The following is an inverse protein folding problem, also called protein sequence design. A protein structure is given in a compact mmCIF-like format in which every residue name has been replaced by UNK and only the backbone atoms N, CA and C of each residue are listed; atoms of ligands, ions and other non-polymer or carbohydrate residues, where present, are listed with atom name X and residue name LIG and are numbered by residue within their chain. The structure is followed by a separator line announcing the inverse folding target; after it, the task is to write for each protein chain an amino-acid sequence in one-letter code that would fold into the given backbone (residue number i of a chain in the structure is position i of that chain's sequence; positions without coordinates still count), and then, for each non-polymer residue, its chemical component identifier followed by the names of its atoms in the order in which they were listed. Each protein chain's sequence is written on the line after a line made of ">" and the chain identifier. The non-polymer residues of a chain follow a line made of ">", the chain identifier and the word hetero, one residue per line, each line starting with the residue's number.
data_IF_783873595584
#
_entry.id   IF_783873595584
#
_cell.length_a   1.000
_cell.length_b   1.000
_cell.length_c   1.000
_cell.angle_alpha   90.00
_cell.angle_beta   90.00
_cell.angle_gamma   90.00
#
_symmetry.space_group_name_H-M   'P 1'
#
loop_
_entity.id
_entity.type
_entity.pdbx_description
1 polymer ?
#
# COMPACT_ATOMS: atom_id res chain seq x y z
N UNK A 1 -19.27 5.19 2.12
CA UNK A 1 -18.14 5.66 3.08
C UNK A 1 -16.26 6.12 2.31
N UNK A 2 -15.83 6.96 2.14
CA UNK A 2 -14.98 6.96 1.30
C UNK A 2 -13.34 6.85 2.00
N UNK A 3 -12.64 6.41 1.91
CA UNK A 3 -11.23 5.95 2.50
C UNK A 3 -10.35 6.85 2.14
N UNK A 4 -10.13 8.49 2.32
CA UNK A 4 -9.11 9.32 1.69
C UNK A 4 -7.26 9.19 2.44
N UNK A 5 -6.77 9.61 1.42
CA UNK A 5 -5.59 9.17 1.59
C UNK A 5 -4.41 9.90 2.69
N UNK A 6 -5.28 10.70 3.56
CA UNK A 6 -4.16 11.56 4.23
C UNK A 6 -4.79 12.86 4.85
N UNK A 7 -3.84 13.92 5.55
CA UNK A 7 -4.24 15.01 5.94
C UNK A 7 -2.70 16.31 5.76
N UNK A 8 -2.95 17.56 5.45
CA UNK A 8 -1.98 18.24 5.47
C UNK A 8 -2.12 19.35 6.64
N UNK A 9 -1.03 19.11 7.56
CA UNK A 9 -1.09 20.24 9.26
C UNK A 9 0.30 20.44 8.45
N UNK A 10 -0.45 22.30 8.43
CA UNK A 10 0.17 23.16 8.72
C UNK A 10 0.48 23.51 10.14
N UNK A 11 1.10 24.33 10.41
CA UNK A 11 1.72 25.25 12.06
C UNK A 11 0.24 25.62 12.33
N UNK A 12 -0.12 25.05 13.87
CA UNK A 12 -1.39 25.34 14.37
C UNK A 12 -2.56 24.97 13.33
N UNK A 13 -2.34 24.46 12.50
CA UNK A 13 -3.69 23.78 11.67
C UNK A 13 -4.63 22.53 11.94
N UNK A 14 -5.33 22.32 12.18
CA UNK A 14 -6.58 20.71 12.62
C UNK A 14 -6.15 20.39 11.39
N UNK A 15 -6.78 18.86 11.43
CA UNK A 15 -6.94 17.95 10.26
C UNK A 15 -7.91 18.15 9.41
N UNK A 16 -8.26 19.20 8.86
CA UNK A 16 -9.33 19.97 7.94
C UNK A 16 -9.09 19.11 6.45
N UNK A 17 -7.49 19.99 6.29
CA UNK A 17 -7.29 19.81 5.42
C UNK A 17 -6.88 18.29 4.54
N UNK A 18 -7.85 17.56 3.69
CA UNK A 18 -7.86 16.37 3.57
C UNK A 18 -7.36 16.55 2.12
N UNK A 19 -6.63 15.19 2.05
CA UNK A 19 -6.01 14.64 0.35
C UNK A 19 -7.41 13.97 -0.29
N UNK A 20 -8.24 14.26 -0.91
CA UNK A 20 -9.75 13.40 -1.18
C UNK A 20 -8.87 12.73 -2.00
N UNK A 21 -7.82 12.05 -2.67
CA UNK A 21 -7.44 10.85 -3.26
C UNK A 21 -7.53 9.70 -2.58
N UNK A 22 -8.26 8.65 -3.75
CA UNK A 22 -8.25 7.75 -2.85
C UNK A 22 -7.66 6.04 -3.16
N UNK A 23 -6.61 5.58 -2.47
CA UNK A 23 -6.02 4.42 -3.26
C UNK A 23 -6.74 3.06 -2.63
N UNK A 24 -6.15 2.08 -3.29
CA UNK A 24 -7.12 0.83 -3.57
C UNK A 24 -6.43 0.35 -1.96
N UNK A 25 -5.17 0.14 -1.80
CA UNK A 25 -4.72 -0.23 -0.54
C UNK A 25 -4.78 0.41 0.67
N UNK A 26 -5.90 1.58 0.77
CA UNK A 26 -5.82 2.35 2.30
C UNK A 26 -7.02 1.88 2.53
N UNK A 27 -7.82 1.81 1.31
CA UNK A 27 -9.74 0.97 1.03
C UNK A 27 -9.44 -0.58 1.90
N UNK A 28 -8.70 -1.31 1.34
CA UNK A 28 -8.24 -2.93 1.39
C UNK A 28 -8.04 -3.06 3.11
N UNK A 29 -6.78 -2.07 3.36
CA UNK A 29 -6.33 -2.35 5.24
C UNK A 29 -7.89 -2.15 5.51
N UNK A 30 -8.17 -0.63 5.57
CA UNK A 30 -9.40 -0.46 6.57
C UNK A 30 -10.50 -2.07 6.59
N UNK A 31 -11.09 -2.11 5.09
CA UNK A 31 -11.96 -3.15 5.18
C UNK A 31 -11.43 -4.32 5.96
N UNK A 32 -10.42 -4.90 5.95
CA UNK A 32 -9.40 -5.68 6.22
C UNK A 32 -9.83 -5.79 8.11
N UNK A 33 -9.18 -4.78 8.32
CA UNK A 33 -9.67 -4.38 10.25
C UNK A 33 -10.71 -4.30 11.04
N UNK A 34 -11.89 -4.00 9.51
CA UNK A 34 -12.77 -4.11 10.05
C UNK A 34 -13.85 -5.80 9.79
N UNK A 35 -13.39 -6.03 9.17
CA UNK A 35 -13.76 -7.71 9.07
C UNK A 35 -13.35 -8.51 10.32
N UNK A 36 -12.09 -8.25 10.70
CA UNK A 36 -12.09 -9.04 11.78
C UNK A 36 -11.99 -8.55 12.97
N UNK A 37 -12.76 -6.97 13.19
CA UNK A 37 -13.25 -6.51 14.41
C UNK A 37 -14.86 -7.05 14.23
N UNK A 38 -15.41 -7.45 12.97
CA UNK A 38 -16.70 -8.08 12.79
C UNK A 38 -16.97 -9.32 13.73
N UNK A 39 -15.30 -9.94 13.03
CA UNK A 39 -15.52 -11.00 13.02
C UNK A 39 -15.33 -11.64 15.19
N UNK A 40 -14.57 -10.59 15.85
CA UNK A 40 -14.19 -10.86 17.07
C UNK A 40 -15.62 -10.28 17.99
N UNK A 41 -16.31 -9.21 17.52
CA UNK A 41 -17.64 -8.41 18.24
C UNK A 41 -18.88 -8.81 17.94
N UNK A 42 -19.13 -9.55 16.50
CA UNK A 42 -20.51 -10.11 15.71
C UNK A 42 -21.11 -8.71 15.53
N UNK A 43 -20.51 -7.60 15.88
CA UNK A 43 -21.39 -5.75 15.97
C UNK A 43 -21.79 -5.48 14.68
N UNK A 44 -23.23 -5.32 14.61
CA UNK A 44 -23.64 -5.11 13.29
C UNK A 44 -22.90 -3.24 12.61
N UNK A 45 -22.54 -3.13 13.82
CA UNK A 45 -22.11 -2.05 13.44
C UNK A 45 -20.64 -1.93 12.67
N UNK A 46 -19.82 -3.13 12.70
CA UNK A 46 -18.50 -3.84 12.37
C UNK A 46 -19.17 -4.13 10.74
N UNK A 47 -20.14 -4.88 10.69
CA UNK A 47 -21.23 -5.34 9.16
C UNK A 47 -21.03 -4.34 8.68
N UNK A 48 -21.94 -3.28 8.81
CA UNK A 48 -22.29 -2.12 8.24
C UNK A 48 -21.25 -1.14 7.56
N UNK A 49 -19.80 -1.61 8.28
CA UNK A 49 -18.16 -1.13 8.15
C UNK A 49 -18.19 -1.72 6.71
N UNK A 50 -17.72 -3.24 7.11
CA UNK A 50 -17.23 -4.13 5.84
C UNK A 50 -18.33 -3.50 4.74
N UNK A 51 -19.52 -3.76 4.70
CA UNK A 51 -20.08 -3.74 3.26
C UNK A 51 -20.36 -2.62 2.62
N UNK A 52 -20.03 -0.87 3.50
CA UNK A 52 -19.52 -0.20 2.96
C UNK A 52 -18.27 0.20 2.24
N UNK A 53 -17.50 -0.64 2.87
CA UNK A 53 -15.93 -0.29 2.40
C UNK A 53 -16.06 -1.21 1.57
N UNK A 54 -16.62 -2.35 1.30
CA UNK A 54 -16.91 -3.30 0.11
C UNK A 54 -17.86 -2.45 -1.18
N UNK A 55 -18.52 -2.09 -0.35
CA UNK A 55 -19.22 -1.59 -1.68
C UNK A 55 -18.25 -0.08 -2.34
N UNK A 56 -17.37 0.71 -1.97
CA UNK A 56 -16.47 1.81 -2.11
C UNK A 56 -15.55 0.97 -3.12
N UNK A 57 -14.20 -0.39 -2.67
CA UNK A 57 -13.85 -1.12 -3.46
C UNK A 57 -14.54 -1.45 -4.67
N UNK A 58 -15.74 -1.67 -4.91
CA UNK A 58 -16.16 -2.12 -6.14
C UNK A 58 -16.44 -0.96 -7.49
N UNK A 59 -16.96 -0.09 -6.21
CA UNK A 59 -17.69 1.27 -7.50
C UNK A 59 -15.97 2.17 -7.62
N UNK A 60 -15.07 1.81 -6.95
CA UNK A 60 -13.77 2.70 -7.60
C UNK A 60 -12.77 2.03 -7.78
N UNK A 61 -12.09 0.80 -7.95
CA UNK A 61 -11.30 0.30 -7.89
C UNK A 61 -11.61 -1.20 -8.89
N UNK A 62 -12.73 -1.72 -8.67
CA UNK A 62 -13.26 -2.33 -9.66
C UNK A 62 -13.56 -1.85 -11.20
N UNK A 63 -13.19 -2.35 -12.25
CA UNK A 63 -13.69 -1.59 -13.39
C UNK A 63 -13.68 -3.35 -14.26
N UNK A 64 -14.60 -3.88 -14.69
CA UNK A 64 -15.03 -4.70 -15.76
C UNK A 64 -14.63 -6.20 -14.60
N UNK A 65 -15.08 -6.30 -13.30
CA UNK A 65 -14.44 -7.41 -12.56
C UNK A 65 -13.31 -7.72 -12.28
N UNK A 66 -12.88 -7.00 -12.91
CA UNK A 66 -10.85 -6.71 -12.53
C UNK A 66 -10.47 -5.40 -11.25
N UNK A 67 -9.57 -5.98 -10.61
CA UNK A 67 -9.11 -4.84 -9.35
C UNK A 67 -8.57 -3.52 -10.60
N UNK A 68 -8.64 -2.77 -10.11
CA UNK A 68 -7.48 -1.65 -11.21
C UNK A 68 -7.18 0.12 -10.19
N UNK A 69 -6.61 0.42 -10.55
CA UNK A 69 -5.94 1.56 -9.78
C UNK A 69 -6.48 3.13 -10.80
N UNK A 70 -7.93 3.70 -9.96
CA UNK A 70 -9.07 4.45 -10.77
C UNK A 70 -7.96 5.65 -11.54
N UNK A 71 -6.71 6.26 -10.47
CA UNK A 71 -6.30 7.63 -10.75
C UNK A 71 -4.80 7.66 -12.14
N UNK A 72 -4.26 6.42 -12.31
CA UNK A 72 -2.91 6.20 -12.58
C UNK A 72 -2.86 5.04 -13.47
N UNK A 73 -3.52 4.12 -13.80
CA UNK A 73 -3.76 2.59 -14.57
C UNK A 73 -3.58 3.15 -15.82
N UNK A 74 -4.52 3.90 -16.10
CA UNK A 74 -5.29 3.90 -17.51
C UNK A 74 -4.07 5.05 -18.31
N UNK A 75 -3.46 5.42 -17.31
CA UNK A 75 -2.56 6.55 -17.87
C UNK A 75 -1.30 5.99 -18.08
N UNK A 76 -0.42 5.42 -17.33
CA UNK A 76 0.64 4.51 -17.34
C UNK A 76 1.08 5.27 -16.31
N UNK A 77 0.51 6.27 -15.30
CA UNK A 77 1.22 7.17 -14.73
C UNK A 77 1.68 6.95 -13.18
N UNK A 78 1.36 5.85 -12.89
CA UNK A 78 1.61 5.11 -11.36
C UNK A 78 2.96 4.73 -11.02
N UNK A 79 3.16 5.09 -9.98
CA UNK A 79 4.56 5.29 -9.69
C UNK A 79 5.02 4.32 -9.30
N UNK A 80 6.00 4.23 -8.43
CA UNK A 80 6.45 2.13 -8.07
C UNK A 80 6.01 2.15 -6.52
N UNK A 81 5.34 2.76 -5.87
CA UNK A 81 4.55 2.38 -4.70
C UNK A 81 3.16 1.63 -5.49
N UNK A 82 2.29 2.85 -6.18
CA UNK A 82 0.92 2.33 -6.59
C UNK A 82 1.22 1.42 -7.43
N UNK A 83 2.38 1.00 -8.09
CA UNK A 83 2.48 -0.21 -8.64
C UNK A 83 1.93 -1.84 -8.09
N UNK A 84 2.27 -1.74 -6.63
CA UNK A 84 1.92 -2.96 -5.36
C UNK A 84 0.18 -2.57 -5.01
N UNK A 85 -0.18 -1.29 -5.25
CA UNK A 85 -1.42 -1.37 -4.41
C UNK A 85 -2.66 -2.38 -4.38
N UNK A 86 -2.77 -3.16 -6.33
CA UNK A 86 -3.60 -3.90 -6.08
C UNK A 86 -3.56 -5.58 -5.75
N UNK A 87 -2.24 -5.49 -5.51
CA UNK A 87 -2.15 -6.92 -4.63
C UNK A 87 -2.05 -6.79 -3.65
N UNK A 88 -1.89 -5.80 -2.67
CA UNK A 88 -2.36 -5.70 -1.56
C UNK A 88 -4.03 -5.66 -1.24
N UNK A 89 -4.44 -4.89 -1.93
CA UNK A 89 -6.03 -4.58 -1.96
C UNK A 89 -6.82 -6.73 -2.37
N UNK A 90 -6.00 -7.29 -3.43
CA UNK A 90 -6.31 -8.22 -3.08
C UNK A 90 -5.81 -9.57 -2.28
N UNK A 91 -5.28 -9.20 -1.33
CA UNK A 91 -4.93 -9.69 -0.31
C UNK A 91 -5.97 -9.82 0.75
N UNK A 92 -5.86 -8.52 1.10
CA UNK A 92 -6.94 -8.27 2.55
C UNK A 92 -8.19 -8.20 1.84
N UNK A 93 -8.81 -8.40 1.01
CA UNK A 93 -10.28 -9.24 0.10
C UNK A 93 -10.37 -10.52 0.40
N UNK A 94 -9.07 -11.04 -0.23
CA UNK A 94 -8.92 -12.81 0.27
C UNK A 94 -8.84 -12.80 1.74
N UNK A 95 -8.24 -11.94 2.45
CA UNK A 95 -8.86 -12.04 4.25
C UNK A 95 -9.51 -11.81 4.81
N UNK A 96 -10.21 -10.69 4.33
CA UNK A 96 -11.92 -10.50 4.40
C UNK A 96 -12.84 -10.99 4.29
N UNK A 97 -12.78 -11.94 3.37
CA UNK A 97 -13.48 -13.23 2.72
C UNK A 97 -13.60 -14.37 4.03
N UNK A 98 -12.76 -14.53 4.40
CA UNK A 98 -12.44 -15.24 5.82
C UNK A 98 -12.85 -14.93 7.03
N UNK A 99 -12.76 -13.81 7.29
CA UNK A 99 -13.07 -12.88 8.30
C UNK A 99 -14.58 -12.40 8.56
N UNK A 100 -15.15 -12.39 7.39
CA UNK A 100 -16.86 -11.96 7.20
C UNK A 100 -17.24 -12.95 6.15
N UNK A 101 -17.61 -14.03 6.20
CA UNK A 101 -17.80 -15.18 5.67
C UNK A 101 -19.01 -14.65 4.13
N UNK A 102 -19.85 -14.02 4.73
CA UNK A 102 -21.00 -13.59 4.23
C UNK A 102 -20.49 -12.75 2.52
N UNK A 103 -19.41 -12.52 2.57
CA UNK A 103 -18.52 -11.22 2.42
C UNK A 103 -17.70 -12.36 0.84
N UNK A 104 -18.02 -14.08 0.91
CA UNK A 104 -16.60 -14.62 0.31
C UNK A 104 -16.82 -14.90 -0.99
N UNK A 105 -18.50 -15.14 -1.23
CA UNK A 105 -18.93 -15.41 -2.71
C UNK A 105 -18.53 -14.09 -3.93
N UNK A 106 -18.67 -13.41 -3.63
CA UNK A 106 -18.50 -12.17 -4.02
C UNK A 106 -17.30 -11.75 -4.40
N UNK A 107 -15.94 -11.85 -2.96
CA UNK A 107 -14.97 -11.38 -3.00
C UNK A 107 -14.22 -12.44 -4.33
N UNK A 108 -14.48 -13.87 -4.09
CA UNK A 108 -13.44 -14.95 -4.68
C UNK A 108 -13.97 -14.75 -6.10
N UNK A 109 -15.24 -14.38 -6.28
CA UNK A 109 -15.68 -14.36 -7.65
C UNK A 109 -14.60 -12.95 -8.49
N UNK A 110 -14.35 -12.17 -7.91
CA UNK A 110 -13.80 -10.78 -7.79
C UNK A 110 -12.01 -11.56 -8.59
N UNK A 111 -11.97 -12.10 -7.29
CA UNK A 111 -10.49 -12.42 -7.67
C UNK A 111 -9.73 -13.64 -7.99
N UNK A 112 -10.85 -14.31 -8.37
CA UNK A 112 -10.96 -15.29 -9.62
C UNK A 112 -10.45 -14.88 -11.39
N UNK A 113 -11.56 -13.59 -11.05
CA UNK A 113 -11.68 -12.78 -12.93
C UNK A 113 -10.36 -11.72 -12.97
N UNK A 114 -10.09 -11.22 -11.56
CA UNK A 114 -8.72 -10.78 -11.69
C UNK A 114 -7.34 -11.51 -11.80
N UNK A 115 -7.52 -12.53 -11.09
CA UNK A 115 -6.73 -13.58 -11.34
C UNK A 115 -6.40 -14.04 -13.17
N UNK A 116 -7.70 -14.06 -13.68
CA UNK A 116 -7.88 -14.69 -15.18
C UNK A 116 -7.09 -13.55 -16.11
N UNK A 117 -7.52 -11.94 -15.58
CA UNK A 117 -6.62 -11.33 -16.27
C UNK A 117 -5.57 -10.79 -16.39
N UNK A 118 -4.61 -10.87 -15.03
CA UNK A 118 -3.31 -10.74 -14.53
C UNK A 118 -2.78 -11.86 -15.65
N UNK A 119 -2.93 -13.20 -15.52
CA UNK A 119 -2.46 -14.17 -15.94
C UNK A 119 -2.37 -13.97 -17.57
N UNK A 120 -3.02 -13.35 -18.63
CA UNK A 120 -3.47 -13.04 -19.78
C UNK A 120 -2.27 -12.28 -20.02
N UNK A 121 -2.04 -10.84 -19.45
CA UNK A 121 -0.63 -9.90 -19.21
C UNK A 121 0.54 -10.16 -18.71
N UNK A 122 0.86 -11.86 -18.41
CA UNK A 122 1.98 -12.23 -18.05
C UNK A 122 2.23 -13.33 -19.03
N UNK A 123 2.51 -12.23 -20.52
CA UNK A 123 3.42 -12.56 -21.42
C UNK A 123 4.67 -11.93 -22.31
N UNK A 124 5.20 -10.92 -21.23
CA UNK A 124 6.22 -10.34 -21.69
C UNK A 124 7.50 -11.23 -21.95
N UNK A 125 8.33 -10.27 -22.65
CA UNK A 125 9.80 -10.74 -22.52
C UNK A 125 10.50 -9.05 -22.91
N UNK A 126 10.45 -8.26 -21.54
CA UNK A 126 11.47 -7.18 -21.74
C UNK A 126 13.04 -7.02 -21.58
N UNK A 127 13.38 -6.20 -22.43
CA UNK A 127 14.90 -6.44 -23.08
C UNK A 127 16.16 -6.00 -21.49
N UNK A 128 15.03 -5.54 -20.65
CA UNK A 128 15.54 -4.87 -18.99
C UNK A 128 14.72 -4.92 -17.97
N UNK A 129 15.02 -4.98 -16.53
CA UNK A 129 14.62 -4.94 -15.87
C UNK A 129 13.71 -6.33 -15.22
N UNK A 130 13.58 -7.06 -15.64
CA UNK A 130 13.36 -8.37 -15.47
C UNK A 130 14.11 -10.18 -15.90
N UNK A 131 14.41 -10.60 -14.84
CA UNK A 131 15.14 -11.86 -14.58
C UNK A 131 14.45 -13.39 -14.84
N UNK A 132 13.20 -13.04 -15.03
CA UNK A 132 12.82 -13.85 -14.82
C UNK A 132 12.86 -15.17 -16.85
N UNK A 133 12.15 -16.06 -16.94
CA UNK A 133 12.29 -16.42 -18.44
C UNK A 133 11.47 -15.70 -19.40
N UNK A 134 11.88 -15.52 -20.69
CA UNK A 134 11.23 -15.17 -21.85
C UNK A 134 10.11 -15.50 -21.85
N UNK A 135 9.16 -14.78 -21.33
CA UNK A 135 7.59 -14.30 -22.19
C UNK A 135 6.37 -14.69 -20.61
N UNK A 136 7.43 -14.65 -19.66
CA UNK A 136 7.03 -14.70 -18.29
C UNK A 136 6.49 -13.08 -17.28
N UNK A 137 7.06 -12.30 -18.30
CA UNK A 137 7.17 -11.14 -17.42
C UNK A 137 5.52 -10.75 -17.08
N UNK A 138 5.31 -10.11 -16.61
CA UNK A 138 3.80 -9.52 -16.18
C UNK A 138 3.74 -7.95 -16.20
N UNK A 139 2.94 -7.66 -16.83
CA UNK A 139 2.16 -6.33 -16.53
C UNK A 139 1.37 -5.55 -15.84
N UNK A 140 1.51 -3.87 -15.81
CA UNK A 140 0.49 -3.27 -14.95
C UNK A 140 -0.61 -3.63 -15.14
N UNK A 141 -1.80 -3.56 -16.34
CA UNK A 141 -2.87 -3.34 -16.18
C UNK A 141 -3.24 -4.91 -16.69
N UNK A 142 -3.98 -5.27 -15.87
CA UNK A 142 -5.19 -6.07 -15.89
C UNK A 142 -6.07 -6.16 -16.97
N UNK A 143 -6.35 -4.79 -17.27
CA UNK A 143 -7.68 -4.83 -18.10
C UNK A 143 -7.05 -4.50 -19.43
N UNK A 144 -5.70 -4.91 -19.87
CA UNK A 144 -4.82 -5.00 -21.22
C UNK A 144 -5.48 -6.38 -21.69
N UNK A 145 -5.48 -6.44 -22.69
CA UNK A 145 -5.03 -7.98 -23.84
C UNK A 145 -3.62 -8.98 -23.34
N UNK A 146 -2.66 -8.13 -23.21
CA UNK A 146 -0.95 -8.65 -23.39
C UNK A 146 -0.15 -7.36 -22.21
N UNK A 147 1.07 -8.04 -22.33
CA UNK A 147 1.63 -7.27 -21.70
C UNK A 147 2.01 -5.74 -21.87
N UNK A 148 2.03 -4.75 -21.34
CA UNK A 148 1.67 -3.32 -21.40
C UNK A 148 3.16 -2.63 -20.90
N UNK A 149 4.58 -3.16 -21.97
CA UNK A 149 5.68 -2.39 -21.78
C UNK A 149 6.07 -1.88 -20.53
N UNK A 150 5.34 -2.42 -19.07
CA UNK A 150 5.40 -1.86 -17.79
C UNK A 150 6.53 -2.99 -17.06
N UNK A 151 7.64 -2.99 -16.64
CA UNK A 151 7.93 -3.74 -16.24
C UNK A 151 8.72 -3.57 -14.62
N UNK A 152 8.70 -4.21 -13.76
CA UNK A 152 8.77 -3.69 -11.93
C UNK A 152 8.66 -5.15 -10.91
N UNK A 153 9.27 -5.14 -9.96
CA UNK A 153 9.10 -5.94 -8.67
C UNK A 153 7.69 -6.05 -8.52
N UNK A 154 6.95 -4.54 -8.20
CA UNK A 154 5.70 -5.09 -7.85
C UNK A 154 4.64 -5.73 -8.71
N UNK A 155 4.65 -5.30 -9.75
CA UNK A 155 3.90 -5.83 -10.71
C UNK A 155 3.70 -7.67 -10.81
N UNK A 156 5.22 -8.04 -10.48
CA UNK A 156 5.52 -8.95 -10.39
C UNK A 156 4.87 -10.18 -9.02
N UNK A 157 4.83 -9.25 -8.05
CA UNK A 157 4.36 -9.79 -6.74
C UNK A 157 2.93 -9.75 -6.93
N UNK A 158 2.59 -8.86 -7.52
CA UNK A 158 0.79 -8.81 -7.42
C UNK A 158 -0.19 -9.62 -8.27
N UNK A 159 0.79 -10.01 -9.29
CA UNK A 159 0.06 -11.07 -10.32
C UNK A 159 0.18 -11.92 -9.44
N UNK A 160 1.63 -12.83 -8.79
CA UNK A 160 1.94 -13.71 -8.62
C UNK A 160 0.51 -14.11 -6.90
N UNK A 161 0.21 -12.39 -6.32
CA UNK A 161 -0.48 -12.45 -5.43
C UNK A 161 -1.93 -13.23 -5.57
N UNK A 162 -2.41 -12.34 -6.69
CA UNK A 162 -3.70 -12.57 -7.12
C UNK A 162 -3.96 -14.18 -7.45
N UNK A 163 -2.75 -14.46 -7.74
CA UNK A 163 -3.19 -16.02 -8.74
C UNK A 163 -3.38 -16.90 -7.59
N UNK A 164 -2.08 -16.52 -5.99
CA UNK A 164 -2.40 -17.62 -5.05
C UNK A 164 -3.92 -17.35 -4.46
N UNK A 165 -4.33 -16.25 -4.28
CA UNK A 165 -5.29 -15.38 -3.79
C UNK A 165 -6.85 -16.78 -3.89
N UNK A 166 -6.78 -17.06 -5.47
CA UNK A 166 -7.93 -17.39 -5.84
C UNK A 166 -8.21 -19.24 -5.10
N UNK A 167 -7.06 -19.56 -4.09
CA UNK A 167 -6.87 -20.38 -3.70
C UNK A 167 -7.84 -20.10 -1.89
N UNK A 168 -8.46 -19.52 -1.72
CA UNK A 168 -8.45 -18.73 -0.55
C UNK A 168 -9.62 -19.96 0.40
N UNK A 169 -10.66 -20.48 -0.60
CA UNK A 169 -11.47 -21.57 -0.05
C UNK A 169 -10.88 -22.84 0.75
N UNK A 170 -9.58 -22.81 0.17
CA UNK A 170 -8.89 -24.46 0.19
C UNK A 170 -7.96 -23.79 1.72
N UNK A 171 -7.93 -22.40 1.84
CA UNK A 171 -6.69 -21.98 2.65
C UNK A 171 -7.61 -22.19 4.38
N UNK A 172 -6.36 -22.77 5.40
CA UNK A 172 -6.93 -22.25 6.80
C UNK A 172 -7.25 -20.78 6.85
N UNK A 173 -8.87 -20.72 8.31
CA UNK A 173 -9.00 -19.14 8.59
C UNK A 173 -7.30 -18.89 9.63
N UNK A 174 -7.18 -17.55 9.77
CA UNK A 174 -6.15 -17.25 10.50
C UNK A 174 -6.46 -17.84 11.75
N UNK A 175 -5.33 -18.15 12.21
CA UNK A 175 -5.10 -18.60 13.73
C UNK A 175 -5.10 -17.91 14.52
N UNK A 176 -5.47 -17.92 15.89
CA UNK A 176 -5.34 -16.88 17.26
C UNK A 176 -4.63 -17.91 18.10
N UNK A 177 -4.39 -17.34 19.39
CA UNK A 177 -3.68 -17.61 20.80
C UNK A 177 -4.46 -18.95 21.27
N UNK A 178 -5.31 -18.97 20.94
CA UNK A 178 -6.18 -20.17 21.38
C UNK A 178 -6.67 -21.44 20.46
N UNK A 179 -6.45 -21.58 18.89
CA UNK A 179 -6.87 -21.61 18.03
C UNK A 179 -5.24 -22.32 17.31
N UNK A 180 -4.25 -22.19 17.43
CA UNK A 180 -2.82 -22.75 17.04
C UNK A 180 -2.29 -22.24 16.89
N UNK A 181 -2.13 -21.04 17.23
CA UNK A 181 -0.36 -19.69 17.07
C UNK A 181 0.31 -20.16 17.77
N UNK A 182 1.37 -20.35 17.02
CA UNK A 182 2.76 -20.69 17.74
C UNK A 182 3.55 -19.28 18.44
N UNK A 183 3.03 -18.59 17.99
CA UNK A 183 4.04 -17.06 18.17
C UNK A 183 3.32 -17.26 19.41
N UNK A 184 4.61 -16.54 20.74
CA UNK A 184 4.08 -15.82 21.97
C UNK A 184 4.55 -14.44 21.73
N UNK A 185 3.58 -13.53 22.18
CA UNK A 185 3.63 -11.72 22.36
C UNK A 185 4.88 -11.76 22.90
N UNK A 186 5.85 -10.86 22.89
CA UNK A 186 6.45 -9.81 23.62
C UNK A 186 5.85 -8.54 24.33
N UNK A 187 5.22 -8.93 25.64
CA UNK A 187 4.92 -7.55 26.24
C UNK A 187 6.06 -6.42 26.28
N UNK A 188 7.23 -6.24 26.35
CA UNK A 188 7.96 -5.64 25.72
C UNK A 188 8.64 -5.38 24.39
N UNK A 189 7.72 -5.57 23.53
CA UNK A 189 7.82 -5.28 21.91
C UNK A 189 8.24 -3.59 21.34
N UNK A 190 8.71 -3.01 22.18
CA UNK A 190 8.87 -1.89 21.93
C UNK A 190 10.27 -1.28 22.70
N UNK A 191 10.47 -2.24 24.10
CA UNK A 191 11.53 -1.92 25.19
C UNK A 191 12.71 -2.03 25.08
N UNK A 192 13.20 -1.66 23.94
CA UNK A 192 14.86 -2.07 24.03
C UNK A 192 15.89 -1.38 24.97
N UNK A 193 15.23 0.11 25.44
CA UNK A 193 15.96 1.30 26.18
C UNK A 193 15.26 1.31 27.66
N UNK A 194 16.09 0.96 28.33
CA UNK A 194 15.69 1.25 30.08
C UNK A 194 15.27 2.25 30.88
N UNK A 195 14.64 3.34 29.68
CA UNK A 195 14.58 4.88 29.98
C UNK A 195 13.32 5.47 29.25
N UNK A 196 12.19 4.63 28.75
CA UNK A 196 10.82 5.30 27.93
C UNK A 196 10.12 4.75 28.45
N UNK A 197 9.33 5.30 29.42
CA UNK A 197 8.00 4.92 30.15
C UNK A 197 7.17 6.11 29.44
N UNK A 198 6.79 6.95 28.63
CA UNK A 198 6.30 7.71 28.17
C UNK A 198 5.80 7.36 26.87
N UNK A 199 6.20 6.69 25.55
CA UNK A 199 6.65 6.55 24.44
C UNK A 199 6.65 7.19 23.64
N UNK A 200 7.35 8.34 24.59
CA UNK A 200 7.72 9.52 23.47
C UNK A 200 9.23 9.51 23.45
N UNK A 201 9.26 9.18 21.79
CA UNK A 201 11.02 9.66 21.72
C UNK A 201 11.51 11.12 22.34
N UNK A 202 12.45 10.72 23.25
CA UNK A 202 13.23 12.13 24.25
C UNK A 202 13.87 12.45 22.91
N UNK A 203 13.29 13.72 21.83
CA UNK A 203 14.30 13.96 21.02
C UNK A 203 15.57 14.70 22.13
N UNK A 204 17.18 14.47 21.76
CA UNK A 204 17.40 15.45 22.60
C UNK A 204 17.55 17.03 22.25
N UNK A 205 17.19 17.73 23.13
CA UNK A 205 17.02 18.87 23.25
C UNK A 205 17.86 19.73 21.62
N UNK A 206 17.54 20.39 20.98
CA UNK A 206 18.55 21.39 19.95
C UNK A 206 19.27 22.24 20.66
N UNK A 207 20.57 22.15 20.72
CA UNK A 207 21.23 23.03 21.56
C UNK A 207 21.67 24.40 20.95
N UNK A 208 21.61 25.44 21.42
CA UNK A 208 22.30 26.67 20.64
C UNK A 208 23.36 27.12 19.98
N UNK A 209 23.99 25.43 20.47
CA UNK A 209 25.51 25.24 19.88
C UNK A 209 25.43 24.29 18.25
N UNK A 210 24.27 23.65 18.48
CA UNK A 210 24.09 23.15 17.06
C UNK A 210 23.22 24.04 16.15
N UNK A 211 22.78 24.99 16.43
CA UNK A 211 21.96 25.79 15.55
C UNK A 211 22.64 26.67 15.06
N UNK A 212 23.76 27.32 15.75
CA UNK A 212 24.73 27.88 14.83
C UNK A 212 25.36 27.93 13.79
N UNK A 213 26.22 25.95 14.65
CA UNK A 213 26.76 24.88 13.91
C UNK A 213 26.06 24.92 12.32
N UNK A 214 24.98 24.66 12.33
CA UNK A 214 24.24 23.95 11.46
C UNK A 214 24.00 25.20 10.25
N UNK A 215 22.99 26.62 11.17
CA UNK A 215 23.65 27.84 9.91
C UNK A 215 24.78 28.63 9.34
N UNK A 216 26.21 28.62 10.23
CA UNK A 216 27.17 28.54 9.57
C UNK A 216 27.67 27.22 8.58
N UNK A 217 27.28 26.12 8.28
CA UNK A 217 27.32 25.06 7.28
C UNK A 217 26.86 25.26 6.02
N UNK A 218 25.26 25.87 6.54
CA UNK A 218 24.42 26.52 5.44
C UNK A 218 24.61 27.39 4.30
N UNK A 219 25.76 28.49 5.05
CA UNK A 219 26.09 29.31 4.75
C UNK A 219 27.39 29.50 4.14
N UNK A 220 27.78 28.24 4.27
CA UNK A 220 29.40 28.15 3.88
C UNK A 220 29.01 26.52 2.35
N UNK A 221 27.83 26.47 2.42
CA UNK A 221 27.45 25.74 1.14
C UNK A 221 26.75 26.76 0.02
N UNK A 222 25.70 27.74 0.87
CA UNK A 222 25.39 28.92 0.34
C UNK A 222 26.46 29.98 -0.76
N UNK A 223 27.28 30.19 -0.16
CA UNK A 223 28.17 30.77 -0.41
C UNK A 223 29.61 29.70 -1.65
N UNK A 224 29.33 28.70 -1.32
CA UNK A 224 30.48 27.77 -2.17
C UNK A 224 29.63 27.67 -3.66
N UNK A 225 28.41 27.33 -3.40
CA UNK A 225 27.62 27.06 -4.99
C UNK A 225 27.68 28.72 -5.48
N UNK A 226 27.51 29.77 -5.06
CA UNK A 226 26.66 30.95 -5.37
C UNK A 226 28.69 31.46 -6.13
N UNK A 227 29.86 31.02 -5.09
CA UNK A 227 30.59 31.61 -5.91
C UNK A 227 31.58 30.47 -6.88
N UNK A 228 30.75 29.71 -7.12
CA UNK A 228 31.15 28.36 -7.71
C UNK A 228 30.54 29.24 -9.31
N UNK A 229 29.23 29.09 -9.20
CA UNK A 229 28.29 30.04 -10.43
C UNK A 229 29.40 31.04 -10.96
N UNK A 230 29.35 31.99 -10.10
CA UNK A 230 30.20 33.05 -10.32
C UNK A 230 31.46 33.17 -11.19
N UNK A 231 32.21 31.85 -10.53
CA UNK A 231 33.52 31.87 -11.11
C UNK A 231 33.17 31.07 -12.79
N UNK A 232 32.52 30.08 -12.39
CA UNK A 232 32.13 29.61 -14.09
C UNK A 232 31.70 30.71 -15.03
N UNK A 233 30.87 31.54 -14.64
CA UNK A 233 29.86 32.39 -15.64
C UNK A 233 31.62 33.39 -15.95
N UNK A 234 32.37 34.13 -15.16
CA UNK A 234 33.59 34.91 -15.48
C UNK A 234 34.95 34.38 -15.68
N UNK A 235 34.70 33.21 -15.65
CA UNK A 235 35.83 32.07 -16.19
C UNK A 235 35.72 32.26 -17.83
N UNK A 236 34.69 32.81 -18.90
CA UNK A 236 34.28 32.99 -19.86
C UNK A 236 35.43 34.21 -20.53
#
# INVERSE_FOLDING_TARGET
>A
MGIYDGVTIGDGQDCSNIVKTQWSYNTGIFLHGAAVLYNLTESDTWKKRVGGMTSDVWNKFVKNHIINEQFCEEHKQCNQDQRSFKGYLAHWMAATSQDAPYTNTNITTLLKSGAQAAAKVCDGCPTRGYEGSAGTACGFSWLADSFDDIVGFGLQINAASILMYTLVDKAKAPVTSKTGGTFKGNPGGRDTNSGQEDGRLKYKTITIAEKVGAGILTLLIAAGVVGGTAFLVLER
#
